data_IF_920061508606
#
_entry.id   IF_920061508606
#
_cell.length_a   1.000
_cell.length_b   1.000
_cell.length_c   1.000
_cell.angle_alpha   90.00
_cell.angle_beta   90.00
_cell.angle_gamma   90.00
#
_symmetry.space_group_name_H-M   'P 1'
#
loop_
_entity.id
_entity.type
_entity.pdbx_description
1 polymer ?
#
# COMPACT_ATOMS: atom_id res chain seq x y z
N UNK A 1 -21.81 -11.25 48.77
CA UNK A 1 -20.69 -10.55 48.68
C UNK A 1 -19.72 -10.65 47.99
N UNK A 2 -18.70 -12.29 48.25
CA UNK A 2 -18.16 -12.65 46.95
C UNK A 2 -17.92 -12.93 45.86
N UNK A 3 -19.28 -13.04 45.26
CA UNK A 3 -19.70 -13.40 43.87
C UNK A 3 -19.03 -12.11 43.34
N UNK A 4 -19.73 -10.88 43.93
CA UNK A 4 -19.41 -9.39 43.19
C UNK A 4 -18.27 -9.08 42.90
N UNK A 5 -17.15 -9.48 44.11
CA UNK A 5 -15.86 -9.00 44.50
C UNK A 5 -14.84 -10.04 43.11
N UNK A 6 -15.27 -10.94 43.14
CA UNK A 6 -14.97 -12.02 42.13
C UNK A 6 -15.29 -11.56 40.47
N UNK A 7 -16.69 -10.87 40.09
CA UNK A 7 -16.70 -10.87 39.00
C UNK A 7 -16.18 -9.50 38.68
N UNK A 8 -16.02 -8.45 39.98
CA UNK A 8 -14.96 -7.24 39.36
C UNK A 8 -13.34 -7.59 39.14
N UNK A 9 -12.82 -8.58 40.20
CA UNK A 9 -11.36 -8.90 39.55
C UNK A 9 -11.58 -9.55 38.77
N UNK A 10 -12.33 -10.69 37.85
CA UNK A 10 -11.92 -11.00 36.90
C UNK A 10 -12.39 -10.23 35.55
N UNK A 11 -13.11 -9.33 35.73
CA UNK A 11 -12.69 -8.02 35.07
C UNK A 11 -11.84 -7.16 35.22
N UNK A 12 -10.88 -6.71 35.36
CA UNK A 12 -9.94 -6.15 36.39
C UNK A 12 -8.26 -7.30 35.49
N UNK A 13 -8.35 -8.61 35.38
CA UNK A 13 -7.26 -9.76 35.26
C UNK A 13 -7.80 -9.30 33.28
N UNK A 14 -9.34 -9.51 33.19
CA UNK A 14 -9.33 -9.25 31.42
C UNK A 14 -8.37 -7.95 30.95
N UNK A 15 -8.75 -6.95 31.64
CA UNK A 15 -7.76 -5.81 31.35
C UNK A 15 -6.60 -6.26 31.12
N UNK A 16 -5.36 -7.03 31.98
CA UNK A 16 -4.36 -7.17 32.28
C UNK A 16 -4.02 -8.97 31.55
N UNK A 17 -5.30 -9.22 30.60
CA UNK A 17 -4.91 -9.81 29.65
C UNK A 17 -4.04 -9.79 28.14
N UNK A 18 -2.43 -9.22 29.09
CA UNK A 18 -2.23 -8.28 28.02
C UNK A 18 -2.23 -9.05 26.72
N UNK A 19 -2.48 -8.24 25.57
CA UNK A 19 -3.11 -8.65 24.21
C UNK A 19 -1.24 -9.45 24.22
N UNK A 20 -1.17 -10.53 23.45
CA UNK A 20 -0.15 -11.04 22.83
C UNK A 20 0.14 -9.90 21.70
N UNK A 21 1.16 -9.53 21.53
CA UNK A 21 1.75 -8.68 20.67
C UNK A 21 2.24 -8.69 19.83
N UNK A 22 1.84 -8.19 18.46
CA UNK A 22 3.02 -8.45 17.62
C UNK A 22 3.41 -9.98 16.66
N UNK A 23 2.49 -10.46 15.81
CA UNK A 23 2.27 -11.95 15.46
C UNK A 23 3.01 -10.88 13.75
N UNK A 24 3.97 -9.66 13.83
CA UNK A 24 4.52 -9.27 13.05
C UNK A 24 5.94 -9.28 12.49
N UNK A 25 6.65 -10.41 11.97
CA UNK A 25 8.02 -10.13 11.80
C UNK A 25 9.09 -9.28 12.64
N UNK A 26 9.64 -9.97 13.48
CA UNK A 26 10.90 -8.91 14.29
C UNK A 26 11.87 -8.64 13.69
N UNK A 27 11.99 -8.07 13.22
CA UNK A 27 13.42 -7.36 12.66
C UNK A 27 13.76 -7.20 13.91
N UNK A 28 15.30 -7.76 14.59
CA UNK A 28 15.48 -7.27 16.06
C UNK A 28 15.53 -6.06 16.62
N UNK A 29 14.35 -5.43 16.77
CA UNK A 29 13.90 -4.57 18.19
C UNK A 29 14.11 -4.94 19.40
N UNK A 30 14.37 -4.05 20.28
CA UNK A 30 14.56 -4.65 21.78
C UNK A 30 13.64 -4.00 22.30
N UNK A 31 12.48 -4.44 21.78
CA UNK A 31 10.79 -4.04 22.86
C UNK A 31 10.72 -4.24 24.11
N UNK A 32 10.12 -3.32 24.76
CA UNK A 32 10.45 -3.46 25.96
C UNK A 32 8.79 -4.99 26.49
N UNK A 33 9.32 -5.09 27.54
CA UNK A 33 8.20 -6.11 27.83
C UNK A 33 6.89 -6.02 28.24
N UNK A 34 6.76 -4.74 28.17
CA UNK A 34 5.13 -3.80 28.74
C UNK A 34 5.86 -2.03 27.75
N UNK A 35 4.84 -2.37 27.07
CA UNK A 35 4.10 -1.21 26.18
C UNK A 35 3.51 -0.35 27.68
N UNK A 36 4.71 1.07 28.07
CA UNK A 36 3.78 1.95 28.61
C UNK A 36 3.42 3.52 27.41
N UNK A 37 2.10 3.59 26.85
CA UNK A 37 1.71 5.01 26.00
C UNK A 37 1.79 5.91 26.65
N UNK A 38 1.68 6.13 27.99
CA UNK A 38 2.54 7.31 28.50
C UNK A 38 4.28 7.99 28.60
N UNK A 39 4.83 6.73 27.94
CA UNK A 39 6.34 6.94 27.83
C UNK A 39 6.38 7.21 25.61
N UNK A 40 5.19 6.71 25.34
CA UNK A 40 5.30 7.41 24.09
C UNK A 40 5.51 9.05 23.95
N UNK A 41 6.27 9.54 22.47
CA UNK A 41 6.15 10.98 22.16
C UNK A 41 4.91 11.19 22.02
N UNK A 42 4.30 12.58 21.86
CA UNK A 42 3.09 13.00 21.69
C UNK A 42 3.31 13.24 19.83
N UNK A 43 2.53 12.94 19.23
CA UNK A 43 2.19 13.25 17.55
C UNK A 43 1.59 14.52 17.13
N UNK A 44 1.86 14.97 17.67
CA UNK A 44 0.79 16.48 17.71
C UNK A 44 1.37 17.21 16.54
N UNK A 45 0.75 17.16 15.31
CA UNK A 45 0.61 17.06 14.00
C UNK A 45 0.77 16.22 12.59
N UNK A 46 1.31 15.49 12.94
CA UNK A 46 1.25 14.24 11.99
C UNK A 46 -0.42 14.36 11.06
N UNK A 47 -0.12 14.16 9.46
CA UNK A 47 -0.77 14.02 8.66
C UNK A 47 -1.11 12.60 8.87
N UNK A 48 -0.85 11.74 9.37
CA UNK A 48 -0.93 10.64 9.42
C UNK A 48 -0.17 9.52 10.45
N UNK A 49 -0.32 8.95 10.76
CA UNK A 49 0.24 7.88 11.82
C UNK A 49 0.13 6.72 11.80
N UNK A 50 1.43 5.83 12.63
CA UNK A 50 1.11 4.36 12.58
C UNK A 50 1.89 3.84 14.13
N UNK A 51 1.26 2.82 14.37
CA UNK A 51 2.10 1.93 15.84
C UNK A 51 3.47 1.88 15.22
N UNK A 52 4.43 2.25 16.10
CA UNK A 52 6.14 1.43 15.63
C UNK A 52 5.81 -0.14 16.01
N UNK A 53 7.40 -0.64 15.66
CA UNK A 53 7.80 -1.88 15.27
C UNK A 53 6.89 -2.56 16.59
N UNK A 54 6.87 -2.48 17.51
CA UNK A 54 6.89 -2.27 18.98
C UNK A 54 5.39 -2.72 19.20
N UNK A 55 4.54 -2.07 18.53
CA UNK A 55 3.77 -2.00 18.32
C UNK A 55 2.41 -0.97 19.40
N UNK A 56 3.41 -0.02 19.94
CA UNK A 56 2.81 0.60 21.19
C UNK A 56 2.74 1.85 21.30
N UNK A 57 3.62 2.62 20.31
CA UNK A 57 3.79 3.96 20.38
C UNK A 57 3.11 4.39 18.90
N UNK A 58 2.30 5.18 19.02
CA UNK A 58 2.14 5.84 17.66
C UNK A 58 2.89 7.01 16.91
N UNK A 59 2.97 6.56 15.98
CA UNK A 59 4.43 7.58 15.18
C UNK A 59 3.62 7.87 14.00
N UNK A 60 4.21 9.14 13.60
CA UNK A 60 4.03 9.98 12.53
C UNK A 60 4.49 8.50 11.53
N UNK A 61 4.15 8.82 10.00
CA UNK A 61 4.12 7.88 9.34
C UNK A 61 5.19 8.91 8.34
N UNK A 62 5.76 8.33 7.54
CA UNK A 62 6.89 8.46 6.52
C UNK A 62 6.03 8.64 5.29
N UNK A 63 6.16 9.86 4.57
CA UNK A 63 5.49 9.72 3.13
C UNK A 63 6.24 9.52 1.76
N UNK A 64 5.78 9.01 1.07
CA UNK A 64 6.02 8.53 -0.18
C UNK A 64 7.06 9.54 -0.50
N UNK A 65 8.55 8.71 -0.77
CA UNK A 65 9.70 9.43 -1.51
C UNK A 65 10.46 9.96 -0.67
N UNK A 66 10.22 9.67 1.02
CA UNK A 66 10.73 10.11 2.14
C UNK A 66 11.44 8.82 2.92
N UNK A 67 12.41 9.15 3.64
CA UNK A 67 13.28 8.23 4.09
C UNK A 67 12.80 7.76 5.19
N UNK A 68 13.05 6.67 5.06
CA UNK A 68 12.65 5.22 6.27
C UNK A 68 13.82 4.41 6.68
N UNK A 69 13.48 3.37 7.97
CA UNK A 69 14.28 2.27 8.42
C UNK A 69 13.90 1.40 8.98
N UNK A 70 14.72 0.06 9.12
CA UNK A 70 14.37 -0.88 9.15
C UNK A 70 13.22 -1.20 9.88
N UNK A 71 13.90 -0.62 11.24
CA UNK A 71 13.34 -0.69 12.13
C UNK A 71 13.45 0.77 13.69
N UNK A 72 11.66 1.08 13.62
CA UNK A 72 11.34 2.45 14.21
C UNK A 72 11.18 1.82 15.74
N UNK A 73 11.57 2.14 16.81
CA UNK A 73 10.69 2.16 17.98
C UNK A 73 10.36 4.06 18.50
N UNK A 74 9.29 4.46 18.67
CA UNK A 74 8.47 5.21 18.64
C UNK A 74 9.27 6.71 18.45
N UNK A 75 9.78 6.60 17.49
CA UNK A 75 10.21 7.06 16.50
C UNK A 75 9.65 7.90 15.55
N UNK A 76 9.28 9.34 14.89
CA UNK A 76 8.55 10.12 14.13
C UNK A 76 9.05 10.21 12.31
N UNK A 77 8.54 10.07 11.75
CA UNK A 77 8.72 10.30 9.87
C UNK A 77 9.97 9.53 9.38
N UNK A 78 9.83 8.08 9.99
CA UNK A 78 11.07 7.18 9.07
C UNK A 78 10.13 6.02 9.54
N UNK A 79 9.38 5.70 9.61
CA UNK A 79 8.20 4.37 9.41
C UNK A 79 7.41 4.89 8.04
N UNK A 80 7.09 4.08 6.95
CA UNK A 80 6.14 4.16 6.26
C UNK A 80 5.00 4.25 6.22
N UNK A 81 3.73 4.87 5.66
CA UNK A 81 2.70 4.71 5.98
C UNK A 81 1.99 3.72 5.52
N UNK A 82 0.55 3.81 5.28
CA UNK A 82 -0.15 2.32 4.49
C UNK A 82 -0.39 2.58 2.98
N UNK A 83 -0.05 1.88 2.38
CA UNK A 83 -0.06 1.81 1.11
C UNK A 83 1.76 1.90 0.56
N UNK A 84 2.34 1.79 1.42
CA UNK A 84 3.72 2.24 1.59
C UNK A 84 4.32 1.13 2.09
N UNK A 85 5.98 0.27 1.44
CA UNK A 85 6.71 -0.43 1.98
C UNK A 85 8.06 0.93 1.66
N UNK A 86 9.21 0.02 3.14
CA UNK A 86 10.68 0.94 2.57
C UNK A 86 11.13 -0.30 1.94
N UNK A 87 11.98 0.42 0.77
CA UNK A 87 12.58 0.16 -0.45
C UNK A 87 14.35 -0.10 0.60
N UNK A 88 14.59 -0.87 0.74
CA UNK A 88 16.01 -0.30 1.18
C UNK A 88 17.38 -0.19 0.33
N UNK A 89 17.72 0.35 0.49
CA UNK A 89 19.28 0.93 -0.36
C UNK A 89 20.36 0.03 -0.05
N UNK A 90 21.59 -0.50 -0.86
CA UNK A 90 22.44 -1.41 -0.33
C UNK A 90 23.52 -1.04 0.54
N UNK A 91 23.06 0.43 0.87
CA UNK A 91 24.68 1.05 1.05
C UNK A 91 23.84 1.69 3.04
N UNK A 92 24.73 1.41 3.78
CA UNK A 92 24.55 2.28 5.22
C UNK A 92 24.13 3.58 5.24
N UNK A 93 23.86 4.20 6.21
CA UNK A 93 23.76 5.55 6.24
C UNK A 93 25.31 6.28 6.76
N UNK A 94 25.47 7.32 7.09
CA UNK A 94 26.52 7.95 7.88
C UNK A 94 26.21 7.32 9.49
N UNK A 95 25.78 6.42 9.90
CA UNK A 95 25.84 5.86 11.27
C UNK A 95 25.58 4.43 11.14
N UNK A 96 26.12 3.64 10.19
CA UNK A 96 25.86 2.18 9.65
C UNK A 96 24.71 1.90 9.72
N UNK A 97 23.38 2.61 9.72
CA UNK A 97 22.11 2.26 9.82
C UNK A 97 21.55 2.09 8.09
N UNK A 98 21.03 0.82 8.30
CA UNK A 98 20.12 0.69 6.88
C UNK A 98 19.03 1.77 6.34
N UNK A 99 18.86 2.26 5.27
CA UNK A 99 18.23 3.00 4.95
C UNK A 99 17.16 3.04 3.46
N UNK A 100 15.91 3.42 3.69
CA UNK A 100 15.65 3.23 1.94
C UNK A 100 14.70 4.69 1.81
N UNK A 101 13.77 4.34 0.92
CA UNK A 101 12.41 5.37 0.94
C UNK A 101 11.37 4.36 0.61
N UNK A 102 10.57 5.06 1.41
CA UNK A 102 9.04 4.50 1.04
C UNK A 102 8.62 4.99 -0.42
N UNK A 103 8.19 3.77 -0.88
CA UNK A 103 7.79 3.19 -2.27
C UNK A 103 6.34 2.90 -1.61
N UNK A 104 5.32 2.96 -3.00
CA UNK A 104 3.95 2.25 -2.91
C UNK A 104 3.83 0.86 -3.39
N UNK A 105 2.98 0.21 -2.34
CA UNK A 105 2.47 -0.94 -2.69
C UNK A 105 2.72 -1.37 -3.55
N UNK A 106 3.57 -2.67 -3.66
CA UNK A 106 3.10 -3.86 -6.20
C UNK A 106 1.86 -3.97 -5.45
N UNK A 107 1.19 -4.02 -7.06
CA UNK A 107 0.35 -4.23 -6.98
C UNK A 107 -0.32 -5.63 -6.58
N UNK A 108 -1.59 -5.49 -5.75
CA UNK A 108 -2.12 -6.91 -5.34
C UNK A 108 -1.63 -6.73 -3.86
N UNK A 109 -0.98 -5.75 -3.62
CA UNK A 109 -0.88 -5.53 -1.52
C UNK A 109 -1.19 -4.29 -1.01
N UNK A 110 -1.86 -4.52 0.26
CA UNK A 110 -2.36 -2.89 0.76
C UNK A 110 -1.90 -3.33 2.33
N UNK A 111 -2.30 -2.01 2.92
CA UNK A 111 -2.04 -1.54 4.28
C UNK A 111 -0.70 -1.42 4.96
N UNK A 112 -0.16 -1.48 6.26
CA UNK A 112 1.60 -0.67 6.29
C UNK A 112 2.11 -1.74 5.84
N UNK A 113 3.58 -1.32 5.15
CA UNK A 113 4.63 -2.68 4.28
C UNK A 113 4.19 -3.63 3.90
N UNK A 114 2.48 -3.08 3.30
CA UNK A 114 1.99 -4.05 1.84
C UNK A 114 1.79 -5.63 2.61
N UNK A 115 2.14 -5.85 4.04
CA UNK A 115 1.59 -6.87 4.55
C UNK A 115 0.51 -8.10 4.08
N UNK A 116 -0.74 -7.09 3.61
CA UNK A 116 -1.77 -8.21 3.32
C UNK A 116 -2.09 -7.76 1.55
N UNK A 117 -2.69 -9.13 1.60
CA UNK A 117 -3.13 -9.33 -0.23
C UNK A 117 -4.32 -8.79 -0.30
N UNK A 118 -4.90 -7.97 -1.49
CA UNK A 118 -6.16 -7.81 -2.22
C UNK A 118 -6.73 -9.35 -2.41
N UNK A 119 -8.01 -9.26 -2.26
CA UNK A 119 -9.29 -10.23 -2.68
C UNK A 119 -10.05 -9.84 -3.63
N UNK A 120 -9.94 -8.97 -4.34
CA UNK A 120 -10.96 -8.10 -5.11
C UNK A 120 -10.71 -9.25 -6.23
N UNK A 121 -12.82 -9.67 -6.68
CA UNK A 121 -13.09 -10.33 -7.77
C UNK A 121 -12.97 -9.69 -9.50
N UNK A 122 -12.51 -8.28 -9.46
CA UNK A 122 -12.08 -7.53 -10.68
C UNK A 122 -11.93 -6.00 -10.20
N UNK A 123 -10.61 -5.37 -10.72
CA UNK A 123 -10.35 -4.29 -11.13
C UNK A 123 -9.33 -4.14 -9.39
N UNK A 124 -8.78 -2.66 -9.66
CA UNK A 124 -7.72 -2.71 -8.66
C UNK A 124 -7.78 -1.99 -7.06
N UNK A 125 -7.65 -2.65 -5.98
CA UNK A 125 -7.78 -2.52 -4.68
C UNK A 125 -7.01 -1.02 -3.87
N UNK A 126 -7.34 -0.11 -3.44
CA UNK A 126 -6.83 1.04 -2.96
C UNK A 126 -5.65 -0.09 -2.04
N UNK A 127 -4.28 1.10 -2.44
CA UNK A 127 -3.25 0.36 -1.58
C UNK A 127 -3.05 0.69 0.48
N UNK A 128 -3.87 1.62 0.43
CA UNK A 128 -4.06 2.16 2.17
C UNK A 128 -4.72 1.18 2.51
N UNK A 129 -6.45 1.12 2.44
CA UNK A 129 -7.43 0.78 2.66
C UNK A 129 -7.63 -1.14 2.37
N UNK A 130 -6.97 -1.43 1.18
CA UNK A 130 -7.50 -2.80 0.41
C UNK A 130 -9.04 -2.92 0.15
N UNK A 131 -9.43 -1.48 -0.12
CA UNK A 131 -10.82 -1.69 -0.91
C UNK A 131 -10.73 -1.66 -2.14
N UNK A 132 -11.70 -2.90 -3.08
CA UNK A 132 -11.57 -2.58 -4.13
C UNK A 132 -12.34 -1.35 -4.99
N UNK A 133 -11.58 -0.98 -6.01
CA UNK A 133 -11.81 0.38 -6.63
C UNK A 133 -12.73 -0.63 -7.94
N UNK A 134 -14.32 -0.63 -7.69
CA UNK A 134 -15.20 -0.58 -9.03
C UNK A 134 -14.68 0.43 -10.52
N UNK A 135 -14.28 -0.20 -11.68
CA UNK A 135 -13.62 0.55 -12.33
C UNK A 135 -14.81 0.52 -13.09
N UNK A 136 -16.26 1.62 -12.92
CA UNK A 136 -17.71 1.56 -13.57
C UNK A 136 -17.47 1.52 -14.98
N UNK A 137 -16.20 0.55 -15.79
CA UNK A 137 -16.02 -0.03 -17.54
C UNK A 137 -16.57 -0.74 -17.21
N UNK A 138 -16.14 -2.27 -16.19
CA UNK A 138 -16.92 -2.92 -16.67
C UNK A 138 -18.44 -3.31 -15.64
N UNK A 139 -18.56 -2.79 -14.60
CA UNK A 139 -19.79 -2.50 -14.14
C UNK A 139 -21.00 -2.79 -15.49
N UNK A 140 -20.82 -1.88 -16.46
CA UNK A 140 -21.53 -1.89 -17.91
C UNK A 140 -21.80 -2.89 -18.84
N UNK A 141 -20.51 -4.01 -18.73
CA UNK A 141 -20.80 -5.00 -19.09
C UNK A 141 -20.83 -6.22 -18.18
N UNK A 142 -21.27 -6.33 -17.41
CA UNK A 142 -21.93 -7.64 -16.40
C UNK A 142 -23.40 -7.75 -16.18
N UNK A 143 -23.60 -5.88 -16.43
CA UNK A 143 -24.85 -6.03 -16.67
C UNK A 143 -25.24 -6.44 -17.93
N UNK A 144 -25.62 -6.62 -19.10
CA UNK A 144 -25.37 -7.34 -20.49
C UNK A 144 -24.96 -8.52 -20.58
N UNK A 145 -24.65 -9.13 -19.56
CA UNK A 145 -24.29 -10.27 -19.45
C UNK A 145 -25.90 -11.40 -18.55
N UNK A 146 -25.74 -10.40 -17.78
CA UNK A 146 -27.19 -11.75 -16.96
C UNK A 146 -28.26 -11.52 -17.73
N UNK A 147 -28.31 -11.15 -18.94
CA UNK A 147 -29.87 -11.33 -19.34
C UNK A 147 -29.60 -12.67 -20.49
N UNK A 148 -29.55 -14.15 -20.14
CA UNK A 148 -29.59 -15.02 -21.40
C UNK A 148 -31.09 -15.42 -21.94
N UNK A 149 -31.51 -16.26 -22.09
CA UNK A 149 -31.05 -16.48 -23.71
C UNK A 149 -32.09 -16.83 -24.62
N UNK A 150 -32.29 -15.96 -26.03
CA UNK A 150 -32.80 -16.11 -27.19
C UNK A 150 -32.42 -15.29 -28.65
N UNK A 151 -32.55 -16.29 -29.31
CA UNK A 151 -32.74 -15.51 -30.60
C UNK A 151 -31.32 -14.66 -31.03
N UNK A 152 -30.53 -15.24 -32.50
CA UNK A 152 -29.67 -15.10 -32.77
C UNK A 152 -29.52 -14.23 -33.52
N UNK A 153 -28.38 -13.46 -34.09
CA UNK A 153 -27.94 -12.70 -34.83
C UNK A 153 -26.74 -12.73 -35.63
N UNK A 154 -26.16 -13.46 -36.30
CA UNK A 154 -25.36 -13.63 -37.92
C UNK A 154 -23.67 -12.88 -37.78
N UNK A 155 -22.95 -14.11 -38.16
CA UNK A 155 -21.68 -13.62 -38.35
C UNK A 155 -21.30 -12.41 -39.44
N UNK A 156 -20.68 -11.13 -38.58
CA UNK A 156 -20.41 -10.55 -39.59
C UNK A 156 -18.79 -10.33 -40.02
N UNK A 157 -18.15 -10.77 -40.69
CA UNK A 157 -16.97 -10.63 -41.21
C UNK A 157 -16.77 -9.71 -42.00
N UNK A 158 -15.89 -8.91 -42.02
CA UNK A 158 -15.15 -6.99 -42.94
C UNK A 158 -14.40 -7.02 -43.00
N UNK A 159 -13.54 -7.78 -44.05
CA UNK A 159 -12.62 -7.37 -44.05
C UNK A 159 -12.18 -6.06 -45.61
N UNK A 160 -11.33 -5.71 -44.96
CA UNK A 160 -10.33 -4.64 -46.34
C UNK A 160 -11.05 -3.83 -47.49
N UNK A 161 -11.15 -2.46 -47.44
CA UNK A 161 -11.53 -1.62 -48.65
C UNK A 161 -10.49 -0.35 -49.16
N UNK A 162 -9.21 -0.87 -49.56
CA UNK A 162 -8.29 -0.12 -50.00
C UNK A 162 -8.75 1.08 -51.19
N UNK A 163 -8.78 2.73 -51.42
CA UNK A 163 -9.45 3.08 -52.15
C UNK A 163 -8.05 4.27 -52.09
N UNK A 164 -7.38 4.10 -53.48
CA UNK A 164 -6.46 5.02 -53.48
C UNK A 164 -7.22 6.47 -54.43
N UNK A 165 -6.66 7.56 -53.61
CA UNK A 165 -5.99 8.82 -54.77
C UNK A 165 -5.05 9.40 -54.47
N UNK A 166 -3.82 9.55 -54.44
CA UNK A 166 -2.85 10.56 -55.86
C UNK A 166 -3.46 12.15 -55.46
N UNK A 167 -2.41 12.61 -56.02
CA UNK A 167 -1.06 12.63 -55.90
C UNK A 167 -1.04 14.60 -55.74
N UNK A 168 0.08 15.16 -54.65
CA UNK A 168 1.19 15.66 -55.33
C UNK A 168 1.78 16.82 -54.29
N UNK A 169 3.14 16.94 -54.24
CA UNK A 169 3.86 17.16 -54.62
C UNK A 169 5.50 17.46 -53.51
N UNK A 170 6.35 17.06 -53.45
CA UNK A 170 7.94 17.62 -53.70
C UNK A 170 7.86 17.96 -52.04
N UNK A 171 9.24 17.35 -51.36
CA UNK A 171 10.58 16.91 -51.63
C UNK A 171 10.89 16.80 -50.47
N UNK A 172 12.70 16.01 -50.58
CA UNK A 172 13.52 15.63 -49.75
C UNK A 172 13.50 15.31 -48.65
N UNK A 173 13.98 13.88 -48.15
CA UNK A 173 15.07 13.52 -47.74
C UNK A 173 16.46 14.62 -46.67
N UNK A 174 16.11 14.25 -45.56
CA UNK A 174 17.70 14.02 -44.71
C UNK A 174 17.56 14.01 -43.36
N UNK A 175 17.56 12.86 -43.01
CA UNK A 175 18.30 12.33 -41.59
C UNK A 175 19.72 12.15 -42.06
N UNK A 176 20.85 12.18 -40.99
CA UNK A 176 20.62 12.07 -39.81
C UNK A 176 21.85 12.97 -38.72
N UNK A 177 21.99 12.47 -37.81
CA UNK A 177 23.27 12.86 -36.65
C UNK A 177 23.14 13.36 -35.32
N UNK A 178 23.06 12.83 -34.55
CA UNK A 178 23.45 12.97 -32.96
C UNK A 178 24.56 14.82 -32.54
N UNK A 179 24.04 14.73 -31.10
CA UNK A 179 24.76 14.34 -30.34
C UNK A 179 24.42 15.58 -29.30
N UNK A 180 24.51 15.04 -27.76
CA UNK A 180 24.17 16.25 -26.62
C UNK A 180 25.31 16.81 -26.26
N UNK A 181 25.63 18.01 -25.55
CA UNK A 181 25.91 18.35 -24.18
C UNK A 181 24.99 19.32 -23.14
N UNK A 182 25.03 19.13 -22.26
CA UNK A 182 26.07 19.15 -21.69
C UNK A 182 25.38 18.62 -19.97
#
# INVERSE_FOLDING_TARGET
MSLLLIAVLSSLLVRDAGATWGAGVKYAVNCPDRCSVERCGGTQRCARTVLDDCGCCQVCTAGRGEHCYRTVSGMHGVKCGPGLFCEFYKDEDDYGDEYGICRDCVYGTYGVECRKACNCKGGICDRETGACLTLKFFAKIASKLNTDPDAGAEFGSGEVGAAQSRDQHTDRSAAPKRLNPR
#
